data_IF_076279373608
#
_entry.id   IF_076279373608
#
_cell.length_a   1.000
_cell.length_b   1.000
_cell.length_c   1.000
_cell.angle_alpha   90.00
_cell.angle_beta   90.00
_cell.angle_gamma   90.00
#
_symmetry.space_group_name_H-M   'P 1'
#
loop_
_entity.id
_entity.type
_entity.pdbx_description
1 polymer ?
#
# COMPACT_ATOMS: atom_id res chain seq x y z
N UNK A 1 -32.01 -9.57 7.25
CA UNK A 1 -30.34 -8.73 7.07
C UNK A 1 -29.39 -10.10 7.11
N UNK A 2 -28.46 -10.35 5.89
CA UNK A 2 -27.58 -11.17 5.49
C UNK A 2 -26.59 -11.43 6.76
N UNK A 3 -26.81 -12.38 7.77
CA UNK A 3 -25.49 -12.64 9.46
C UNK A 3 -24.35 -12.46 8.16
N UNK A 4 -23.12 -11.80 8.29
CA UNK A 4 -22.07 -11.22 7.25
C UNK A 4 -21.26 -11.50 8.92
N UNK A 5 -20.02 -12.69 8.87
CA UNK A 5 -19.27 -12.94 9.87
C UNK A 5 -18.61 -11.59 9.70
N UNK A 6 -17.89 -11.48 11.20
CA UNK A 6 -17.03 -10.08 11.39
C UNK A 6 -15.54 -10.72 10.58
N UNK A 7 -14.56 -9.87 9.88
CA UNK A 7 -13.61 -10.21 9.51
C UNK A 7 -12.44 -10.15 10.48
N UNK A 8 -11.91 -11.14 10.82
CA UNK A 8 -10.48 -11.32 11.47
C UNK A 8 -9.35 -10.98 10.66
N UNK A 9 -8.52 -10.18 11.16
CA UNK A 9 -7.24 -10.00 10.17
C UNK A 9 -6.42 -9.77 11.28
N UNK A 10 -5.17 -10.69 10.77
CA UNK A 10 -4.54 -10.44 9.53
C UNK A 10 -4.79 -11.86 8.34
N UNK A 11 -5.57 -13.01 9.17
CA UNK A 11 -6.19 -14.19 8.42
C UNK A 11 -7.08 -13.97 6.93
N UNK A 12 -7.64 -12.77 7.55
CA UNK A 12 -8.58 -12.15 6.11
C UNK A 12 -7.94 -11.28 5.50
N UNK A 13 -6.97 -11.26 5.49
CA UNK A 13 -6.50 -9.63 4.82
C UNK A 13 -6.25 -10.25 3.53
N UNK A 14 -5.65 -11.36 2.90
CA UNK A 14 -5.51 -11.66 1.51
C UNK A 14 -6.87 -11.72 0.99
N UNK A 15 -7.76 -11.49 1.52
CA UNK A 15 -9.60 -11.31 0.69
C UNK A 15 -9.78 -10.10 -0.05
N UNK A 16 -8.17 -8.94 0.06
CA UNK A 16 -8.08 -8.11 -0.57
C UNK A 16 -8.42 -7.79 -2.40
N UNK A 17 -7.62 -8.76 -2.61
CA UNK A 17 -7.42 -9.44 -3.86
C UNK A 17 -8.80 -10.16 -4.43
N UNK A 18 -9.52 -9.95 -3.86
CA UNK A 18 -11.50 -10.32 -4.54
C UNK A 18 -12.14 -9.49 -4.87
N UNK A 19 -11.21 -7.85 -4.46
CA UNK A 19 -11.96 -6.44 -4.79
C UNK A 19 -10.71 -6.04 -5.62
N UNK A 20 -9.56 -6.05 -4.80
CA UNK A 20 -8.73 -5.31 -6.07
C UNK A 20 -7.63 -5.97 -6.98
N UNK A 21 -8.01 -6.13 -7.93
CA UNK A 21 -7.39 -7.10 -9.06
C UNK A 21 -5.57 -6.75 -8.94
N UNK A 22 -4.67 -7.64 -8.60
CA UNK A 22 -3.19 -7.59 -8.52
C UNK A 22 -3.00 -7.24 -9.78
N UNK A 23 -3.32 -8.01 -11.03
CA UNK A 23 -2.25 -7.43 -12.63
C UNK A 23 -2.85 -6.46 -12.58
N UNK A 24 -3.93 -5.39 -12.68
CA UNK A 24 -4.27 -4.06 -12.38
C UNK A 24 -3.10 -3.38 -11.91
N UNK A 25 -3.65 -3.55 -10.63
CA UNK A 25 -3.11 -2.96 -9.15
C UNK A 25 -1.86 -3.04 -8.58
N UNK A 26 -1.26 -3.60 -8.94
CA UNK A 26 0.08 -4.27 -7.92
C UNK A 26 1.04 -3.26 -8.35
N UNK A 27 1.18 -3.21 -9.45
CA UNK A 27 2.33 -2.12 -10.23
C UNK A 27 1.90 -0.82 -9.97
N UNK A 28 0.61 -0.29 -9.54
CA UNK A 28 0.51 1.45 -8.98
C UNK A 28 0.73 1.33 -7.72
N UNK A 29 0.37 0.54 -7.15
CA UNK A 29 0.56 0.38 -5.80
C UNK A 29 2.31 0.61 -5.76
N UNK A 30 2.91 -0.13 -6.02
CA UNK A 30 4.56 0.09 -6.37
C UNK A 30 5.16 1.31 -6.91
N UNK A 31 4.32 1.87 -7.63
CA UNK A 31 4.96 3.20 -8.11
C UNK A 31 4.43 3.94 -7.25
N UNK A 32 3.61 4.44 -6.53
CA UNK A 32 3.08 4.96 -5.60
C UNK A 32 4.15 4.94 -4.23
N UNK A 33 4.25 4.08 -4.02
CA UNK A 33 5.63 3.73 -2.66
C UNK A 33 6.38 4.22 -3.13
N UNK A 34 7.39 3.79 -4.34
CA UNK A 34 8.58 4.42 -4.82
C UNK A 34 8.07 5.88 -4.96
N UNK A 35 7.65 6.42 -5.21
CA UNK A 35 6.97 8.00 -5.38
C UNK A 35 6.90 8.76 -4.15
N UNK A 36 6.33 7.67 -2.90
CA UNK A 36 6.92 8.38 -1.74
C UNK A 36 8.48 8.15 -0.53
N UNK A 37 8.99 7.29 -1.15
CA UNK A 37 10.03 6.94 -1.02
C UNK A 37 11.22 8.03 -1.14
N UNK A 38 11.12 8.48 -2.78
CA UNK A 38 11.50 9.01 -3.61
C UNK A 38 11.08 10.84 -3.12
N UNK A 39 10.19 11.21 -2.49
CA UNK A 39 9.86 12.50 -2.02
C UNK A 39 10.08 12.74 -0.41
N UNK A 40 10.25 11.48 0.36
CA UNK A 40 10.87 11.24 1.66
C UNK A 40 12.43 11.80 1.69
N UNK A 41 13.18 10.68 0.44
CA UNK A 41 14.56 11.31 0.65
C UNK A 41 14.98 12.15 -0.18
N UNK A 42 13.98 13.14 -1.07
CA UNK A 42 14.43 14.25 -1.76
C UNK A 42 14.14 15.22 -0.45
N UNK A 43 13.17 15.76 0.33
CA UNK A 43 13.30 16.29 1.59
C UNK A 43 13.91 15.97 2.52
N UNK A 44 14.63 14.82 2.56
CA UNK A 44 15.52 14.72 4.05
C UNK A 44 17.41 15.19 3.71
N UNK A 45 17.08 15.05 2.26
CA UNK A 45 18.06 15.66 1.60
C UNK A 45 18.43 17.24 1.17
N UNK A 46 17.17 17.78 1.19
CA UNK A 46 17.35 19.20 1.29
C UNK A 46 17.19 19.58 2.49
N UNK A 47 17.47 18.60 3.67
CA UNK A 47 17.66 19.64 5.08
C UNK A 47 18.74 19.27 5.91
N UNK A 48 19.44 18.69 4.90
CA UNK A 48 21.38 18.13 4.79
C UNK A 48 21.13 16.74 5.72
N UNK A 49 20.20 15.64 5.63
CA UNK A 49 19.88 14.81 6.49
C UNK A 49 20.16 13.03 5.69
N UNK A 50 20.50 13.84 4.63
CA UNK A 50 20.90 12.70 3.54
C UNK A 50 22.26 12.32 3.49
N UNK A 51 22.81 11.01 4.23
CA UNK A 51 23.95 10.71 3.99
C UNK A 51 23.88 9.62 3.07
#
# INVERSE_FOLDING_TARGET
MSDIAKPKNPEDDWKIWMVVNPATWLMPILFSVLVVALAVHAVVFSIGLGW
#
